data_IF_218324657036
#
_entry.id   IF_218324657036
#
_cell.length_a   1.000
_cell.length_b   1.000
_cell.length_c   1.000
_cell.angle_alpha   90.00
_cell.angle_beta   90.00
_cell.angle_gamma   90.00
#
_symmetry.space_group_name_H-M   'P 1'
#
loop_
_entity.id
_entity.type
_entity.pdbx_description
1 polymer ?
#
# COMPACT_ATOMS: atom_id res chain seq x y z
N UNK A 1 6.26 8.95 -56.57
CA UNK A 1 6.28 7.96 -56.03
C UNK A 1 6.11 7.93 -54.29
N UNK A 2 5.09 7.29 -54.08
CA UNK A 2 5.10 8.13 -52.50
C UNK A 2 5.43 7.34 -51.78
N UNK A 3 6.65 7.74 -50.73
CA UNK A 3 7.03 6.94 -49.56
C UNK A 3 6.18 6.80 -48.59
N UNK A 4 6.12 5.06 -48.14
CA UNK A 4 5.61 5.18 -46.60
C UNK A 4 5.77 5.96 -45.55
N UNK A 5 5.41 6.50 -44.72
CA UNK A 5 5.52 7.19 -43.80
C UNK A 5 6.18 6.76 -42.73
N UNK A 6 7.68 7.06 -42.20
CA UNK A 6 8.05 6.29 -41.04
C UNK A 6 7.23 6.09 -39.97
N UNK A 7 6.92 4.61 -39.40
CA UNK A 7 5.96 4.91 -38.58
C UNK A 7 6.71 4.67 -36.76
N UNK A 8 7.46 5.42 -35.55
CA UNK A 8 8.19 5.24 -35.16
C UNK A 8 7.88 4.12 -33.97
N UNK A 9 8.93 3.31 -33.98
CA UNK A 9 8.40 1.89 -33.09
C UNK A 9 8.76 2.50 -31.44
N UNK A 10 8.04 2.53 -30.17
CA UNK A 10 8.32 3.07 -28.82
C UNK A 10 8.00 1.46 -28.21
N UNK A 11 9.45 0.94 -27.50
CA UNK A 11 9.13 -0.12 -26.45
C UNK A 11 9.56 0.55 -25.07
N UNK A 12 8.89 0.13 -24.28
CA UNK A 12 9.12 0.37 -23.18
C UNK A 12 8.88 -0.45 -21.74
N UNK A 13 10.14 -0.79 -21.08
CA UNK A 13 10.14 -2.25 -20.58
C UNK A 13 9.33 -1.57 -18.82
N UNK A 14 8.84 -0.57 -18.69
CA UNK A 14 7.56 -0.32 -17.82
C UNK A 14 6.53 -1.04 -18.26
N UNK A 15 6.26 -1.43 -19.52
CA UNK A 15 4.97 -1.95 -20.00
C UNK A 15 5.20 -3.64 -20.05
N UNK A 16 6.51 -4.42 -19.57
CA UNK A 16 6.48 -5.44 -20.05
C UNK A 16 7.00 -6.20 -18.93
N UNK A 17 7.33 -5.64 -17.76
CA UNK A 17 7.63 -5.72 -16.34
C UNK A 17 7.14 -5.54 -15.30
N UNK A 18 7.03 -5.77 -13.88
CA UNK A 18 6.28 -5.33 -12.90
C UNK A 18 7.70 -4.67 -12.21
N UNK A 19 6.92 -3.71 -11.18
CA UNK A 19 8.13 -3.66 -10.26
C UNK A 19 8.83 -4.51 -9.05
N UNK A 20 10.01 -4.49 -9.42
CA UNK A 20 10.32 -5.51 -8.97
C UNK A 20 11.42 -4.94 -7.73
N UNK A 21 11.35 -5.65 -6.33
CA UNK A 21 12.20 -5.58 -5.10
C UNK A 21 13.69 -5.80 -5.57
N UNK A 22 14.70 -5.05 -5.22
CA UNK A 22 16.26 -5.52 -4.94
C UNK A 22 15.84 -7.28 -4.54
N UNK A 23 17.15 -7.86 -5.67
CA UNK A 23 16.97 -9.21 -4.93
C UNK A 23 17.74 -9.49 -3.60
N UNK A 24 18.28 -8.48 -3.13
CA UNK A 24 19.46 -8.51 -1.60
C UNK A 24 18.27 -9.00 -0.52
N UNK A 25 17.03 -8.63 -0.88
CA UNK A 25 15.68 -8.15 -0.10
C UNK A 25 15.59 -9.48 0.79
N UNK A 26 15.87 -10.55 -0.15
CA UNK A 26 15.30 -12.01 0.15
C UNK A 26 16.65 -12.52 1.06
N UNK A 27 17.31 -11.83 1.31
CA UNK A 27 18.75 -12.34 2.15
C UNK A 27 17.97 -11.38 3.95
N UNK A 28 17.16 -11.04 3.75
CA UNK A 28 16.76 -10.31 4.87
C UNK A 28 15.59 -11.14 5.54
N UNK A 29 15.45 -11.59 7.02
CA UNK A 29 14.57 -12.19 8.03
C UNK A 29 13.48 -11.82 7.80
N UNK A 30 13.07 -10.14 8.05
CA UNK A 30 11.78 -10.23 7.38
C UNK A 30 11.07 -10.29 9.34
N UNK A 31 9.41 -9.82 9.01
CA UNK A 31 8.70 -10.28 9.88
C UNK A 31 7.73 -11.18 9.23
N UNK A 32 6.57 -11.36 10.68
CA UNK A 32 5.83 -12.53 10.18
C UNK A 32 4.87 -12.21 10.51
N UNK A 33 3.35 -12.11 9.76
CA UNK A 33 2.42 -11.32 10.14
C UNK A 33 1.39 -12.15 9.83
N UNK A 34 0.10 -13.12 10.84
CA UNK A 34 -0.42 -13.78 10.55
C UNK A 34 0.20 -15.01 10.06
N UNK A 35 1.17 -15.28 10.49
CA UNK A 35 2.03 -16.67 9.58
C UNK A 35 2.44 -15.88 8.39
N UNK A 36 2.45 -15.07 7.67
CA UNK A 36 3.40 -14.73 6.28
C UNK A 36 4.46 -13.90 6.81
N UNK A 37 5.48 -14.18 6.02
CA UNK A 37 6.94 -13.66 6.23
C UNK A 37 6.63 -12.27 5.65
N UNK A 38 7.23 -11.57 5.63
CA UNK A 38 7.38 -9.93 4.84
C UNK A 38 8.58 -9.24 5.03
N UNK A 39 9.64 -9.51 3.90
CA UNK A 39 11.01 -9.22 3.69
C UNK A 39 10.77 -8.13 2.89
N UNK A 40 9.91 -7.44 2.32
CA UNK A 40 9.83 -5.81 1.59
C UNK A 40 8.57 -5.75 1.68
N UNK A 41 8.60 -4.62 1.31
CA UNK A 41 7.10 -3.37 1.91
C UNK A 41 7.57 -2.25 1.15
N UNK A 42 6.43 -1.91 0.12
CA UNK A 42 6.39 -1.22 -1.26
C UNK A 42 5.81 0.26 -0.24
N UNK A 43 5.99 1.11 -0.18
CA UNK A 43 5.25 2.63 0.08
C UNK A 43 4.47 3.07 -1.03
N UNK A 44 3.23 2.72 -1.35
CA UNK A 44 2.69 3.00 -2.33
C UNK A 44 0.95 3.74 -2.26
N UNK A 45 0.46 4.33 -2.69
CA UNK A 45 -1.21 4.05 -2.99
C UNK A 45 -1.16 4.17 -4.74
N UNK A 46 -0.57 4.41 -5.49
CA UNK A 46 -0.93 4.26 -6.72
C UNK A 46 -1.18 2.84 -7.06
N UNK A 47 -2.40 2.57 -7.21
CA UNK A 47 -3.31 1.37 -7.82
C UNK A 47 -2.48 0.28 -8.83
N UNK A 48 -1.81 1.24 -9.55
CA UNK A 48 -1.17 0.16 -10.94
C UNK A 48 0.11 -0.17 -10.06
N UNK A 49 0.60 0.49 -9.56
CA UNK A 49 1.91 -0.46 -8.90
C UNK A 49 1.72 -1.30 -8.02
N UNK A 50 0.53 -1.22 -7.38
CA UNK A 50 -0.18 -2.23 -6.12
C UNK A 50 -0.46 -3.54 -6.74
N UNK A 51 -1.16 -3.46 -8.25
CA UNK A 51 -1.31 -4.61 -8.74
C UNK A 51 -0.05 -4.77 -9.87
N UNK A 52 1.04 -4.49 -10.37
CA UNK A 52 2.39 -4.66 -10.75
C UNK A 52 3.80 -5.03 -10.13
N UNK A 53 3.89 -5.56 -8.71
CA UNK A 53 5.05 -5.95 -8.24
C UNK A 53 5.03 -7.00 -7.80
N UNK A 54 6.59 -6.56 -7.38
CA UNK A 54 7.01 -8.16 -6.37
C UNK A 54 7.10 -7.96 -5.03
N UNK A 55 6.77 -7.47 -4.52
CA UNK A 55 7.23 -6.64 -3.21
C UNK A 55 5.60 -7.99 -2.00
N UNK A 56 6.49 -8.02 -1.02
CA UNK A 56 5.83 -8.83 0.10
C UNK A 56 4.15 -8.31 0.96
N UNK A 57 4.41 -7.01 0.80
CA UNK A 57 3.66 -6.28 1.35
C UNK A 57 3.16 -4.64 0.58
N UNK A 58 2.01 -4.34 0.97
CA UNK A 58 2.15 -2.68 0.64
C UNK A 58 2.01 -1.74 1.56
N UNK A 59 2.39 -0.67 2.05
CA UNK A 59 2.26 0.17 2.93
C UNK A 59 1.91 1.23 2.10
N UNK A 60 0.11 1.40 2.67
CA UNK A 60 -0.51 2.33 2.04
C UNK A 60 -0.75 3.22 2.69
N UNK A 61 -0.14 4.01 3.42
CA UNK A 61 0.42 5.60 3.98
C UNK A 61 -0.24 7.20 2.95
N UNK A 62 -0.66 7.95 2.48
CA UNK A 62 -1.29 9.16 1.80
C UNK A 62 -1.03 10.60 2.59
N UNK A 63 -0.75 11.61 2.03
CA UNK A 63 -0.27 12.94 3.47
C UNK A 63 -1.80 13.89 3.69
N UNK A 64 -2.90 13.05 3.28
CA UNK A 64 -4.29 13.18 3.18
C UNK A 64 -4.90 12.98 4.01
N UNK A 65 -6.68 13.30 4.89
CA UNK A 65 -7.29 12.44 5.70
C UNK A 65 -7.78 11.43 4.86
N UNK A 66 -7.70 10.30 5.15
CA UNK A 66 -7.93 8.69 5.25
C UNK A 66 -9.44 8.85 4.57
N UNK A 67 -10.08 8.56 3.95
CA UNK A 67 -11.58 7.98 3.26
C UNK A 67 -11.61 6.42 2.94
N UNK A 68 -12.86 5.72 3.43
CA UNK A 68 -13.12 4.75 3.05
C UNK A 68 -12.49 4.19 1.19
N UNK A 69 -13.11 4.73 0.58
CA UNK A 69 -12.87 4.75 -0.75
C UNK A 69 -11.44 4.68 -1.44
N UNK A 70 -10.46 5.15 -1.14
CA UNK A 70 -9.54 4.94 -1.02
C UNK A 70 -8.90 3.14 -0.10
N UNK A 71 -8.94 3.47 0.71
CA UNK A 71 -8.69 1.89 1.33
C UNK A 71 -9.93 0.65 0.41
N UNK A 72 -10.87 0.87 -0.12
CA UNK A 72 -11.54 -0.23 -0.93
C UNK A 72 -10.79 -0.41 -2.20
N UNK A 73 -10.45 0.76 -2.87
CA UNK A 73 -9.36 0.56 -3.96
C UNK A 73 -8.92 -0.22 -4.04
N UNK A 74 -7.70 0.41 -3.02
CA UNK A 74 -6.33 -0.63 -2.60
C UNK A 74 -6.73 -1.99 -2.49
N UNK A 75 -7.76 -2.55 -1.35
CA UNK A 75 -8.10 -3.40 -1.68
C UNK A 75 -8.50 -4.56 -2.79
N UNK A 76 -8.82 -3.90 -3.55
CA UNK A 76 -9.68 -4.63 -4.76
C UNK A 76 -8.51 -5.06 -5.58
N UNK A 77 -7.29 -4.29 -5.49
CA UNK A 77 -6.58 -4.42 -6.84
C UNK A 77 -4.72 -5.08 -6.17
N UNK A 78 -5.30 -5.25 -4.55
CA UNK A 78 -4.07 -5.85 -3.83
C UNK A 78 -4.01 -7.49 -3.95
N UNK A 79 -3.09 -8.20 -4.19
CA UNK A 79 -2.53 -9.27 -4.15
C UNK A 79 -1.77 -9.81 -2.94
N UNK A 80 -1.49 -8.57 -1.79
CA UNK A 80 -0.64 -8.86 -0.82
C UNK A 80 -1.34 -8.11 0.27
N UNK A 81 -0.79 -8.30 1.29
CA UNK A 81 -0.82 -7.85 2.39
C UNK A 81 -1.06 -6.55 2.36
N UNK A 82 -1.97 -5.62 2.76
CA UNK A 82 -1.55 -3.78 2.60
C UNK A 82 -2.36 -3.37 4.61
N UNK A 83 -0.86 -3.08 4.76
CA UNK A 83 -0.51 -1.91 5.58
C UNK A 83 -1.55 -0.63 5.83
N UNK A 84 -2.97 -0.52 6.17
CA UNK A 84 -2.91 0.78 5.75
C UNK A 84 -3.39 1.72 6.73
N UNK A 85 -3.03 2.96 6.22
CA UNK A 85 -2.74 4.20 6.95
C UNK A 85 -4.40 4.89 7.57
N UNK A 86 -4.16 4.96 8.92
CA UNK A 86 -5.25 5.11 9.27
C UNK A 86 -5.51 6.70 10.01
N UNK A 87 -4.18 7.43 9.64
CA UNK A 87 -4.30 8.65 10.50
C UNK A 87 -2.73 8.81 11.40
N UNK A 88 -3.17 10.07 12.06
CA UNK A 88 -2.18 10.98 12.90
C UNK A 88 -2.38 12.44 12.31
N UNK A 89 -1.39 13.00 13.13
CA UNK A 89 -1.67 14.64 12.85
C UNK A 89 -2.74 15.03 13.09
N UNK A 90 -3.49 15.78 11.73
CA UNK A 90 -4.94 16.09 11.77
C UNK A 90 -6.34 15.32 11.70
N UNK A 91 -6.09 13.80 11.48
CA UNK A 91 -7.04 12.72 11.87
C UNK A 91 -6.77 12.06 12.89
N UNK A 92 -7.24 11.98 13.96
CA UNK A 92 -7.40 11.66 15.36
C UNK A 92 -8.46 11.09 15.87
N UNK A 93 -8.16 10.38 17.33
CA UNK A 93 -9.25 9.67 18.02
C UNK A 93 -10.30 8.93 17.45
N UNK A 94 -11.48 9.55 17.37
CA UNK A 94 -12.62 8.41 17.12
C UNK A 94 -12.46 8.16 15.20
N UNK A 95 -11.91 9.29 14.73
CA UNK A 95 -11.97 8.91 13.29
C UNK A 95 -10.06 7.75 12.83
N UNK A 96 -9.85 7.83 13.40
CA UNK A 96 -8.67 7.02 13.34
C UNK A 96 -9.65 5.32 13.61
N UNK A 97 -9.43 5.15 14.62
CA UNK A 97 -10.47 4.07 15.41
C UNK A 97 -11.39 3.94 14.49
N UNK A 98 -12.43 4.57 13.67
CA UNK A 98 -13.38 3.84 12.70
C UNK A 98 -12.79 3.45 11.41
N UNK A 99 -11.92 4.47 10.60
CA UNK A 99 -11.01 3.96 9.70
C UNK A 99 -10.30 2.90 10.26
N UNK A 100 -9.59 2.56 11.11
CA UNK A 100 -9.01 0.84 11.69
C UNK A 100 -9.43 -0.05 11.47
N UNK A 101 -11.23 -0.01 11.74
CA UNK A 101 -12.13 -0.68 11.98
C UNK A 101 -12.69 -1.23 10.47
N UNK A 102 -12.49 -0.08 9.76
CA UNK A 102 -13.03 -0.41 8.14
C UNK A 102 -12.21 -0.59 7.19
N UNK A 103 -10.44 -0.65 7.99
CA UNK A 103 -10.02 -1.39 7.41
C UNK A 103 -9.07 -2.83 7.40
N UNK A 104 -9.25 -2.81 9.04
CA UNK A 104 -9.88 -4.68 9.13
C UNK A 104 -10.93 -5.46 8.03
N UNK A 105 -12.17 -4.58 8.36
CA UNK A 105 -13.28 -5.18 7.31
C UNK A 105 -13.22 -5.40 5.91
N UNK A 106 -12.39 -4.46 5.61
CA UNK A 106 -11.70 -4.65 4.11
C UNK A 106 -11.02 -5.81 3.24
N UNK A 107 -10.05 -6.33 4.64
CA UNK A 107 -9.16 -7.54 4.86
C UNK A 107 -7.40 -6.88 5.02
N UNK A 108 -7.15 -5.04 5.85
CA UNK A 108 -5.79 -4.83 5.66
C UNK A 108 -5.23 -6.04 7.27
N UNK A 109 -4.06 -5.93 6.77
CA UNK A 109 -3.47 -6.77 7.96
C UNK A 109 -2.60 -6.25 8.93
N UNK A 110 -2.88 -4.98 9.13
CA UNK A 110 -2.55 -3.87 10.00
C UNK A 110 -2.85 -2.48 9.49
N UNK A 111 -2.44 -1.74 10.36
CA UNK A 111 -3.07 -0.13 10.47
C UNK A 111 -1.70 0.58 10.91
N UNK A 112 -1.42 1.27 10.15
CA UNK A 112 -0.19 2.28 10.28
C UNK A 112 -0.85 3.65 11.17
N UNK A 113 -0.03 4.14 11.74
CA UNK A 113 -0.40 5.72 12.25
C UNK A 113 0.54 6.50 12.46
N UNK A 114 0.49 7.74 12.21
CA UNK A 114 2.04 8.98 11.98
C UNK A 114 2.35 8.81 13.38
N UNK A 115 3.68 9.50 13.63
CA UNK A 115 4.34 9.70 15.02
C UNK A 115 3.91 10.92 15.78
N UNK A 116 2.71 11.81 15.33
CA UNK A 116 2.20 12.32 15.63
C UNK A 116 0.82 12.18 16.37
N UNK A 117 0.13 10.83 16.47
CA UNK A 117 -0.85 10.35 17.00
C UNK A 117 -0.94 9.87 18.40
N UNK A 118 -1.58 10.48 19.50
CA UNK A 118 -1.49 10.44 20.77
C UNK A 118 -1.62 8.99 21.22
N UNK A 119 -1.53 8.54 22.79
CA UNK A 119 -1.16 7.15 23.11
C UNK A 119 -3.19 6.88 23.20
N UNK A 120 -3.86 8.03 23.45
CA UNK A 120 -5.02 8.23 23.84
C UNK A 120 -5.78 7.33 22.23
N UNK A 121 -5.18 8.22 21.22
CA UNK A 121 -5.77 7.36 19.49
C UNK A 121 -5.28 5.86 19.88
N UNK A 122 -4.36 5.69 19.70
CA UNK A 122 -3.57 4.41 19.90
C UNK A 122 -4.86 3.35 20.51
N UNK A 123 -5.46 4.15 21.91
CA UNK A 123 -5.85 2.70 22.79
C UNK A 123 -7.73 2.79 22.39
N UNK A 124 -7.91 3.71 21.52
CA UNK A 124 -9.05 3.64 21.01
C UNK A 124 -8.87 2.68 19.42
N UNK A 125 -8.22 2.81 18.59
CA UNK A 125 -7.80 1.94 17.62
C UNK A 125 -7.58 0.37 17.89
N UNK A 126 -7.41 -0.06 19.24
CA UNK A 126 -7.28 -1.13 19.67
C UNK A 126 -8.04 -1.66 20.67
N UNK A 127 -8.97 -1.05 20.84
CA UNK A 127 -10.44 -1.27 20.73
C UNK A 127 -11.43 -2.24 20.45
#
# INVERSE_FOLDING_TARGET
>A
MMTQPHIPSVMSDLRQDIVQMPKVIKECSGIRIYGRRIRSILFTTDVSIIANHDADAILAVYPFTPIPAIIKSIMIVASVPVLAGVGGGLTTGVRSANMSLLSESEGAYAVVVNGPTTVETIKEINK
#
